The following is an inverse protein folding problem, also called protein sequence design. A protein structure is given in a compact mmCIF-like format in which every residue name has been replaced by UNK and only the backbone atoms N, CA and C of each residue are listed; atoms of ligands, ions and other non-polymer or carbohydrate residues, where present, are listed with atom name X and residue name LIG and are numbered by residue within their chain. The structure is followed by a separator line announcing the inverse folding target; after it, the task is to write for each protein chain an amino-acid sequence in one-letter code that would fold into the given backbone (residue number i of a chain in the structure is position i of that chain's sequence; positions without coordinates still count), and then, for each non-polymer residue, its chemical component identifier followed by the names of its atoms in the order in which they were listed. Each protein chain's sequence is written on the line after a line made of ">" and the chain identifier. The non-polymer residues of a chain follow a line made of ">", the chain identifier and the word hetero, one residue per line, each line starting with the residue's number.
data_IF_472317971731
#
_entry.id   IF_472317971731
#
_cell.length_a   1.000
_cell.length_b   1.000
_cell.length_c   1.000
_cell.angle_alpha   90.00
_cell.angle_beta   90.00
_cell.angle_gamma   90.00
#
_symmetry.space_group_name_H-M   'P 1'
#
loop_
_entity.id
_entity.type
_entity.pdbx_description
1 polymer ?
#
# COMPACT_ATOMS: atom_id res chain seq x y z
N UNK A 1 41.19 -6.31 -10.37
CA UNK A 1 39.96 -7.07 -9.95
C UNK A 1 39.29 -6.52 -10.56
N UNK A 2 38.44 -7.41 -11.27
CA UNK A 2 37.22 -7.13 -12.16
C UNK A 2 36.07 -7.20 -11.37
N UNK A 3 34.90 -6.61 -11.21
CA UNK A 3 33.70 -6.71 -10.19
C UNK A 3 32.61 -7.32 -11.06
N UNK A 4 32.47 -8.24 -11.69
CA UNK A 4 31.37 -9.18 -12.65
C UNK A 4 30.38 -8.47 -11.95
N UNK A 5 29.27 -7.33 -12.26
CA UNK A 5 28.01 -7.27 -12.13
C UNK A 5 26.89 -8.46 -12.98
N UNK A 6 26.53 -8.86 -12.24
CA UNK A 6 25.63 -10.72 -12.84
C UNK A 6 24.57 -9.48 -13.46
N UNK A 7 24.59 -9.48 -14.66
CA UNK A 7 23.39 -8.99 -15.43
C UNK A 7 22.75 -10.74 -15.61
N UNK A 8 21.62 -10.19 -14.56
CA UNK A 8 20.54 -11.68 -14.60
C UNK A 8 19.67 -11.43 -16.26
N UNK A 9 20.01 -12.26 -16.39
CA UNK A 9 19.43 -12.57 -18.29
C UNK A 9 18.27 -12.96 -17.15
N UNK A 10 16.99 -12.12 -17.52
CA UNK A 10 15.37 -12.82 -17.31
C UNK A 10 15.42 -13.34 -19.06
N UNK A 11 15.03 -14.75 -18.76
CA UNK A 11 14.59 -15.93 -19.94
C UNK A 11 13.18 -15.07 -20.52
N UNK A 12 13.39 -15.01 -21.67
CA UNK A 12 12.11 -14.56 -22.04
C UNK A 12 10.75 -14.99 -22.37
N UNK A 13 11.11 -16.06 -21.31
CA UNK A 13 10.02 -17.25 -21.44
C UNK A 13 8.85 -16.43 -19.45
N UNK A 14 9.97 -16.31 -19.10
CA UNK A 14 9.84 -15.73 -17.66
C UNK A 14 9.70 -14.60 -17.54
N UNK A 15 9.60 -13.59 -18.53
CA UNK A 15 9.23 -12.08 -18.37
C UNK A 15 7.80 -12.61 -19.01
N UNK A 16 7.80 -13.35 -19.91
CA UNK A 16 6.11 -13.15 -20.82
C UNK A 16 5.17 -14.35 -19.78
N UNK A 17 5.71 -15.46 -18.48
CA UNK A 17 4.48 -15.53 -17.97
C UNK A 17 4.70 -14.52 -16.45
N UNK A 18 5.86 -13.43 -16.57
CA UNK A 18 4.97 -12.63 -14.95
C UNK A 18 4.18 -11.69 -16.11
N UNK A 19 4.65 -11.05 -17.11
CA UNK A 19 3.16 -10.03 -18.10
C UNK A 19 1.96 -10.66 -18.32
N UNK A 20 2.06 -12.18 -18.29
CA UNK A 20 0.77 -12.93 -18.51
C UNK A 20 -0.28 -12.66 -17.05
N UNK A 21 0.65 -13.28 -15.16
CA UNK A 21 0.22 -13.21 -14.35
C UNK A 21 0.35 -11.70 -13.90
N UNK A 22 0.73 -10.41 -14.51
CA UNK A 22 -0.19 -9.15 -14.39
C UNK A 22 -1.13 -8.93 -14.31
N UNK A 23 -1.29 -9.54 -16.13
CA UNK A 23 -2.41 -9.23 -16.63
C UNK A 23 -3.91 -10.02 -16.05
N UNK A 24 -3.45 -11.22 -14.89
CA UNK A 24 -4.64 -11.76 -14.81
C UNK A 24 -4.58 -11.05 -13.50
N UNK A 25 -4.09 -10.53 -12.88
CA UNK A 25 -4.35 -9.83 -11.54
C UNK A 25 -5.11 -8.40 -11.87
N UNK A 26 -4.02 -8.01 -12.74
CA UNK A 26 -5.14 -6.64 -13.12
C UNK A 26 -6.90 -6.89 -13.27
N UNK A 27 -6.89 -8.04 -14.28
CA UNK A 27 -8.29 -8.50 -14.64
C UNK A 27 -9.24 -8.75 -13.33
N UNK A 28 -8.74 -9.43 -12.28
CA UNK A 28 -9.12 -9.89 -11.65
C UNK A 28 -9.40 -8.26 -10.41
N UNK A 29 -8.27 -7.77 -10.34
CA UNK A 29 -8.19 -6.53 -9.56
C UNK A 29 -9.73 -5.69 -9.93
N UNK A 30 -10.04 -5.88 -11.50
CA UNK A 30 -10.79 -4.77 -12.24
C UNK A 30 -12.39 -5.40 -11.36
N UNK A 31 -12.91 -6.78 -11.68
CA UNK A 31 -13.85 -7.50 -11.34
C UNK A 31 -14.40 -7.23 -9.75
N UNK A 32 -13.09 -7.16 -8.69
CA UNK A 32 -13.00 -7.20 -7.28
C UNK A 32 -13.77 -5.67 -7.43
N UNK A 33 -13.19 -4.55 -7.86
CA UNK A 33 -13.04 -3.09 -7.32
C UNK A 33 -14.81 -2.67 -7.99
N UNK A 34 -15.13 -3.70 -8.93
CA UNK A 34 -16.59 -3.35 -9.63
C UNK A 34 -17.42 -3.28 -8.68
N UNK A 35 -18.95 -2.94 -8.91
CA UNK A 35 -20.29 -2.92 -7.94
C UNK A 35 -20.68 -4.38 -7.79
N UNK A 36 -20.56 -5.13 -8.43
CA UNK A 36 -20.90 -6.56 -8.41
C UNK A 36 -20.31 -7.08 -7.02
N UNK A 37 -21.25 -7.96 -6.37
CA UNK A 37 -20.82 -8.83 -5.26
C UNK A 37 -19.68 -9.91 -5.51
N UNK A 38 -18.34 -8.69 -5.41
CA UNK A 38 -16.76 -9.65 -5.35
C UNK A 38 -17.37 -11.13 -4.77
N UNK A 39 -17.77 -11.37 -4.08
CA UNK A 39 -17.82 -12.74 -3.40
C UNK A 39 -18.11 -13.62 -4.61
N UNK A 40 -18.97 -13.36 -6.03
CA UNK A 40 -19.33 -14.45 -6.24
C UNK A 40 -18.27 -14.42 -7.82
N UNK A 41 -17.17 -13.47 -7.86
CA UNK A 41 -16.44 -13.38 -8.99
C UNK A 41 -16.18 -14.94 -9.16
N UNK A 42 -16.34 -15.54 -10.41
CA UNK A 42 -15.46 -17.49 -10.50
C UNK A 42 -14.31 -16.76 -11.55
N UNK A 43 -13.57 -17.70 -11.32
CA UNK A 43 -12.32 -18.45 -11.99
C UNK A 43 -12.84 -18.26 -14.01
N UNK A 44 -13.91 -18.36 -14.51
CA UNK A 44 -14.04 -18.42 -15.65
C UNK A 44 -14.05 -16.81 -16.17
N UNK A 45 -15.14 -15.83 -15.25
CA UNK A 45 -15.02 -14.50 -15.20
C UNK A 45 -14.03 -13.91 -15.38
N UNK A 46 -12.72 -14.03 -14.20
CA UNK A 46 -11.15 -13.91 -14.57
C UNK A 46 -10.91 -14.14 -15.73
N UNK A 47 -10.90 -14.99 -16.31
CA UNK A 47 -10.08 -16.32 -17.43
C UNK A 47 -10.34 -15.27 -18.38
N UNK A 48 -11.70 -15.15 -18.80
CA UNK A 48 -12.69 -14.01 -19.83
C UNK A 48 -12.18 -12.86 -19.39
N UNK A 49 -12.11 -12.08 -18.60
CA UNK A 49 -11.61 -10.82 -18.62
C UNK A 49 -10.34 -10.26 -18.98
N UNK A 50 -9.35 -11.44 -18.64
CA UNK A 50 -7.99 -11.56 -18.68
C UNK A 50 -7.58 -11.68 -20.24
N UNK A 51 -8.54 -12.44 -20.64
CA UNK A 51 -8.54 -13.28 -22.06
C UNK A 51 -7.47 -14.43 -22.10
N UNK A 52 -7.91 -15.35 -21.45
CA UNK A 52 -6.80 -16.15 -21.32
C UNK A 52 -8.12 -17.42 -21.06
N UNK A 53 -7.11 -18.55 -21.06
CA UNK A 53 -7.85 -20.00 -20.86
C UNK A 53 -7.50 -20.41 -19.01
N UNK A 54 -8.77 -20.66 -18.89
CA UNK A 54 -8.75 -21.30 -17.55
C UNK A 54 -8.09 -22.19 -16.79
N UNK A 55 -7.56 -23.00 -17.59
CA UNK A 55 -6.34 -23.55 -17.08
C UNK A 55 -5.13 -22.83 -16.85
N UNK A 56 -4.74 -22.01 -17.33
CA UNK A 56 -3.68 -20.76 -17.09
C UNK A 56 -3.65 -20.22 -15.52
N UNK A 57 -5.08 -19.91 -15.54
CA UNK A 57 -4.82 -19.55 -14.44
C UNK A 57 -4.75 -20.49 -13.08
N UNK A 58 -5.33 -21.74 -13.14
CA UNK A 58 -5.38 -22.67 -12.47
C UNK A 58 -3.71 -22.93 -12.12
N UNK A 59 -2.45 -23.08 -13.64
CA UNK A 59 -1.47 -23.35 -13.29
C UNK A 59 -0.57 -22.81 -13.08
N UNK A 60 -1.52 -20.86 -12.50
CA UNK A 60 -0.39 -19.83 -12.11
C UNK A 60 -0.76 -19.52 -10.69
N UNK A 61 -1.81 -19.99 -10.36
CA UNK A 61 -2.50 -19.49 -8.57
C UNK A 61 -2.99 -20.52 -7.96
N UNK A 62 -3.23 -21.75 -8.81
CA UNK A 62 -3.81 -23.11 -7.96
C UNK A 62 -5.17 -23.24 -7.58
N UNK A 63 -5.78 -21.97 -6.97
CA UNK A 63 -6.86 -21.49 -6.32
C UNK A 63 -7.33 -20.19 -6.91
N UNK A 64 -9.04 -20.10 -6.48
CA UNK A 64 -9.46 -18.62 -6.43
C UNK A 64 -9.00 -18.04 -5.03
N UNK A 65 -8.61 -18.39 -4.04
CA UNK A 65 -8.53 -17.63 -2.66
C UNK A 65 -6.88 -17.38 -3.10
N UNK A 66 -5.77 -18.51 -3.92
CA UNK A 66 -4.66 -17.62 -3.96
C UNK A 66 -4.47 -16.63 -4.89
N UNK A 67 -5.34 -16.36 -6.06
CA UNK A 67 -5.28 -15.56 -6.72
C UNK A 67 -6.07 -14.04 -6.27
N UNK A 68 -7.03 -14.35 -5.41
CA UNK A 68 -7.53 -13.02 -4.64
C UNK A 68 -6.45 -12.45 -3.36
N UNK A 69 -5.93 -13.35 -3.33
CA UNK A 69 -4.78 -13.46 -1.70
C UNK A 69 -3.37 -12.27 -2.80
N UNK A 70 -3.25 -12.65 -4.47
CA UNK A 70 -1.84 -12.53 -4.60
C UNK A 70 -2.49 -11.05 -5.53
N UNK A 71 -3.70 -10.88 -5.45
CA UNK A 71 -4.20 -9.23 -5.33
C UNK A 71 -4.40 -8.62 -4.82
N UNK A 72 -4.47 -8.55 -3.80
CA UNK A 72 -4.46 -7.79 -2.33
C UNK A 72 -2.95 -7.88 -1.91
N UNK A 73 -2.34 -8.49 -2.29
CA UNK A 73 -0.34 -8.63 -1.90
C UNK A 73 -0.35 -7.53 -2.83
N UNK A 74 -0.32 -7.84 -4.39
CA UNK A 74 -0.17 -6.85 -5.50
C UNK A 74 -0.45 -5.87 -4.81
N UNK A 75 -1.81 -5.04 -4.47
CA UNK A 75 -2.39 -3.69 -4.46
C UNK A 75 -1.69 -3.07 -2.95
N UNK A 76 -1.23 -3.75 -1.95
CA UNK A 76 -0.17 -3.57 -0.99
C UNK A 76 1.69 -3.55 -1.12
N UNK A 77 1.58 -3.97 -1.91
CA UNK A 77 3.10 -3.52 -3.03
C UNK A 77 3.39 -2.47 -3.61
N UNK A 78 2.33 -2.41 -4.33
CA UNK A 78 1.96 -0.87 -5.03
C UNK A 78 1.89 0.43 -4.06
N UNK A 79 1.39 -0.02 -3.13
CA UNK A 79 1.17 1.05 -2.04
C UNK A 79 2.64 1.41 -1.31
N UNK A 80 3.60 0.43 -0.98
CA UNK A 80 4.33 0.73 -0.63
C UNK A 80 5.56 0.98 -1.87
N UNK A 81 5.36 0.82 -2.84
CA UNK A 81 6.33 0.91 -4.13
C UNK A 81 6.28 2.36 -4.37
N UNK A 82 4.72 2.87 -4.27
CA UNK A 82 5.00 4.43 -4.55
C UNK A 82 5.12 5.09 -3.74
N UNK A 83 5.28 4.61 -2.10
CA UNK A 83 5.90 5.37 -1.20
C UNK A 83 7.37 5.48 -0.83
N UNK A 84 8.11 4.37 -1.39
CA UNK A 84 9.16 4.60 -1.32
C UNK A 84 9.81 5.05 -2.97
N UNK A 85 9.05 5.60 -3.78
CA UNK A 85 9.24 6.30 -4.88
C UNK A 85 9.01 7.81 -4.27
N UNK A 86 8.58 7.92 -3.46
CA UNK A 86 8.18 9.57 -3.30
C UNK A 86 9.38 9.97 -2.05
N UNK A 87 9.62 8.83 -1.21
CA UNK A 87 10.96 9.15 -0.22
C UNK A 87 12.14 9.10 -0.92
N UNK A 88 12.23 8.81 -2.01
CA UNK A 88 13.48 8.48 -2.51
C UNK A 88 13.59 10.02 -3.31
N UNK A 89 12.87 10.77 -3.62
CA UNK A 89 12.84 12.35 -4.45
C UNK A 89 13.66 13.18 -3.45
N UNK A 90 13.94 12.28 -2.26
CA UNK A 90 14.43 13.89 -1.10
C UNK A 90 13.59 15.02 -1.34
N UNK A 91 12.75 15.13 -1.40
CA UNK A 91 11.83 16.54 -0.67
C UNK A 91 12.32 17.11 0.54
N UNK A 92 12.16 18.06 0.56
CA UNK A 92 11.79 18.86 2.24
C UNK A 92 11.18 17.97 2.89
N UNK A 93 10.46 17.86 4.32
CA UNK A 93 9.67 17.04 5.04
C UNK A 93 8.37 17.05 4.84
N UNK A 94 8.19 18.32 4.91
CA UNK A 94 6.76 19.07 4.63
C UNK A 94 6.18 18.42 3.03
N UNK A 95 6.78 18.94 2.38
CA UNK A 95 6.43 18.20 1.02
C UNK A 95 6.65 16.50 0.24
N UNK A 96 7.45 16.15 1.19
CA UNK A 96 7.44 14.50 1.12
C UNK A 96 5.96 13.84 1.95
N UNK A 97 5.61 14.52 3.35
CA UNK A 97 4.60 14.45 4.06
C UNK A 97 3.20 14.13 2.99
N UNK A 98 2.85 15.72 2.50
CA UNK A 98 2.10 15.90 1.77
C UNK A 98 1.72 15.13 0.74
N UNK A 99 2.84 14.54 -0.18
CA UNK A 99 3.22 13.87 -1.49
C UNK A 99 2.11 12.10 -0.84
N UNK A 100 2.97 12.14 -0.03
CA UNK A 100 2.44 10.88 1.23
C UNK A 100 1.34 10.69 1.91
N UNK A 101 0.52 11.69 2.04
CA UNK A 101 -0.74 11.49 2.57
C UNK A 101 -1.74 11.73 0.82
N UNK A 102 -1.68 12.13 -0.20
CA UNK A 102 -2.03 12.61 -1.29
C UNK A 102 -1.69 11.50 -1.90
N UNK A 103 -0.96 10.61 -2.46
CA UNK A 103 -0.65 9.51 -2.79
C UNK A 103 -1.55 8.24 -2.46
N UNK A 104 -1.79 7.78 -0.83
CA UNK A 104 -2.24 6.99 -0.15
C UNK A 104 -3.76 7.27 -0.19
N UNK A 105 -4.40 9.14 -0.22
CA UNK A 105 -6.10 9.10 -0.50
C UNK A 105 -6.33 8.77 -1.87
N UNK A 106 -5.18 8.99 -3.03
CA UNK A 106 -5.86 8.74 -4.50
C UNK A 106 -5.53 7.50 -4.58
N UNK A 107 -4.84 6.64 -4.09
CA UNK A 107 -5.29 5.29 -4.53
C UNK A 107 -6.68 4.42 -3.62
N UNK A 108 -6.68 4.96 -2.24
CA UNK A 108 -8.12 4.57 -1.75
C UNK A 108 -8.79 4.82 -2.60
N UNK A 109 -9.52 6.04 -3.07
CA UNK A 109 -9.77 6.80 -4.01
C UNK A 109 -10.51 5.59 -5.30
N UNK A 110 -9.52 4.91 -5.93
CA UNK A 110 -9.68 4.03 -6.90
C UNK A 110 -10.37 2.65 -6.50
N UNK A 111 -10.45 2.39 -4.94
CA UNK A 111 -11.05 1.05 -4.70
C UNK A 111 -12.34 1.23 -4.19
N UNK A 112 -13.59 0.68 -4.20
CA UNK A 112 -14.26 0.36 -4.05
C UNK A 112 -14.93 0.24 -2.63
N UNK A 113 -15.91 0.37 -1.75
CA UNK A 113 -16.00 0.15 -0.37
C UNK A 113 -15.51 -1.42 -0.60
N UNK A 114 -16.55 -1.68 -0.93
CA UNK A 114 -16.21 -3.11 -0.78
C UNK A 114 -15.10 -4.18 -1.01
N UNK A 115 -14.15 -3.86 -1.77
CA UNK A 115 -12.11 -4.57 -2.32
C UNK A 115 -12.11 -3.55 -0.72
N UNK A 116 -12.36 -2.84 -0.23
CA UNK A 116 -11.38 -2.04 1.07
C UNK A 116 -11.94 -3.01 1.66
N UNK A 117 -13.04 -3.40 2.41
CA UNK A 117 -13.36 -4.35 3.39
C UNK A 117 -13.23 -5.55 3.46
N UNK A 118 -13.09 -6.22 2.31
CA UNK A 118 -12.48 -7.61 2.22
C UNK A 118 -11.22 -7.59 2.13
N UNK A 119 -10.45 -6.29 1.93
CA UNK A 119 -9.04 -6.56 2.09
C UNK A 119 -8.83 -6.53 3.28
N UNK A 120 -9.21 -5.58 4.15
CA UNK A 120 -9.09 -5.61 5.46
C UNK A 120 -9.41 -6.77 6.14
N UNK A 121 -11.04 -7.33 5.91
CA UNK A 121 -10.69 -8.83 6.52
C UNK A 121 -10.02 -9.71 6.16
N UNK A 122 -9.48 -9.84 4.80
CA UNK A 122 -8.10 -10.99 4.59
C UNK A 122 -6.83 -10.46 5.57
N UNK A 123 -6.22 -9.19 5.79
CA UNK A 123 -4.89 -9.31 6.29
C UNK A 123 -5.37 -8.95 7.52
N UNK A 124 -6.46 -9.03 8.44
CA UNK A 124 -7.05 -9.01 9.88
C UNK A 124 -7.20 -10.50 10.50
N UNK A 125 -7.07 -11.39 9.77
CA UNK A 125 -7.39 -12.73 9.91
C UNK A 125 -6.27 -13.13 10.27
N UNK A 126 -6.71 -13.62 12.23
CA UNK A 126 -5.01 -14.08 12.20
C UNK A 126 -4.62 -15.33 12.09
N UNK A 127 -4.12 -15.87 11.33
CA UNK A 127 -3.49 -16.90 11.10
C UNK A 127 -3.27 -17.71 12.38
N UNK A 128 -2.66 -18.99 12.61
CA UNK A 128 -2.13 -19.57 14.27
C UNK A 128 -0.98 -19.25 14.37
N UNK A 129 -0.26 -18.11 13.90
CA UNK A 129 0.86 -17.44 14.13
C UNK A 129 1.11 -15.63 14.14
N UNK A 130 -0.36 -15.30 14.47
CA UNK A 130 -0.48 -13.86 14.12
C UNK A 130 -1.04 -13.30 13.01
N UNK A 131 -0.54 -11.97 12.92
CA UNK A 131 -0.79 -11.07 11.70
C UNK A 131 -0.11 -11.81 10.20
N UNK A 132 -0.60 -11.51 9.41
CA UNK A 132 -0.25 -12.04 8.14
C UNK A 132 1.41 -11.36 7.89
N UNK A 133 2.27 -12.39 7.35
CA UNK A 133 3.65 -12.16 6.99
C UNK A 133 3.71 -10.77 6.09
N UNK A 134 2.73 -10.46 5.18
CA UNK A 134 2.54 -9.62 4.58
C UNK A 134 1.99 -8.00 5.11
N UNK A 135 1.69 -8.10 6.00
CA UNK A 135 1.01 -7.27 6.74
C UNK A 135 2.62 -6.75 7.82
N UNK A 136 3.22 -8.24 8.45
CA UNK A 136 4.26 -7.55 9.37
C UNK A 136 5.61 -6.71 8.69
N UNK A 137 5.71 -7.25 7.34
CA UNK A 137 6.28 -6.75 6.05
C UNK A 137 6.10 -5.41 6.16
N UNK A 138 4.37 -5.27 5.59
CA UNK A 138 3.97 -3.62 5.45
C UNK A 138 4.39 -2.70 6.30
N UNK A 139 3.88 -2.77 7.68
CA UNK A 139 4.20 -2.35 9.00
C UNK A 139 5.75 -2.06 9.33
N UNK A 140 6.80 -3.25 8.90
CA UNK A 140 8.30 -2.85 9.17
C UNK A 140 8.66 -1.59 8.22
N UNK A 141 8.11 -1.77 6.80
CA UNK A 141 8.75 -1.19 5.45
C UNK A 141 8.09 0.51 5.99
N UNK A 142 6.80 0.66 6.59
CA UNK A 142 6.47 1.77 6.81
C UNK A 142 6.85 2.61 8.05
N UNK A 143 7.21 1.76 9.37
CA UNK A 143 8.19 2.05 10.44
C UNK A 143 9.41 2.88 9.76
N UNK A 144 10.08 1.80 8.67
CA UNK A 144 11.17 2.51 8.62
C UNK A 144 11.41 3.68 7.74
N UNK A 145 10.07 4.02 6.86
CA UNK A 145 9.86 4.89 6.25
C UNK A 145 9.46 6.46 7.07
N UNK A 146 8.70 6.32 7.96
CA UNK A 146 8.26 6.90 8.70
C UNK A 146 9.54 7.52 9.53
N UNK A 147 10.51 6.88 10.64
CA UNK A 147 11.53 7.27 11.27
C UNK A 147 12.71 7.91 9.98
N UNK A 148 12.67 7.78 9.10
CA UNK A 148 13.80 8.35 8.18
C UNK A 148 12.95 9.79 7.97
N UNK A 149 11.89 10.25 7.55
CA UNK A 149 10.77 11.07 7.52
C UNK A 149 10.97 11.94 8.92
N UNK A 150 10.56 11.39 9.90
CA UNK A 150 11.14 12.28 11.16
C UNK A 150 12.50 13.02 11.47
N UNK A 151 13.26 11.78 11.08
CA UNK A 151 14.81 12.06 11.26
C UNK A 151 15.17 13.50 10.12
N UNK A 152 14.76 13.33 8.98
CA UNK A 152 14.73 14.28 7.97
C UNK A 152 14.47 15.83 8.59
N UNK A 153 12.56 15.60 9.12
CA UNK A 153 11.61 17.00 9.58
C UNK A 153 12.71 17.51 10.91
N UNK A 154 14.09 16.81 11.83
CA UNK A 154 14.40 16.98 12.74
C UNK A 154 15.41 18.42 12.23
N UNK A 155 16.13 17.96 11.12
CA UNK A 155 17.52 18.57 10.08
C UNK A 155 16.94 19.49 10.22
N UNK A 156 15.78 19.33 9.44
CA UNK A 156 15.13 21.25 8.75
C UNK A 156 14.64 21.55 9.90
N UNK A 157 14.80 21.47 11.13
CA UNK A 157 13.37 21.88 11.91
C UNK A 157 12.35 22.07 12.26
N UNK A 158 11.47 21.21 10.98
CA UNK A 158 10.18 20.86 11.04
C UNK A 158 9.72 20.11 12.19
N UNK A 159 10.17 19.22 12.56
CA UNK A 159 9.72 18.37 13.65
C UNK A 159 10.60 18.38 14.92
N UNK A 160 9.69 18.69 15.87
CA UNK A 160 10.30 19.10 17.37
C UNK A 160 10.93 18.38 18.02
N UNK A 161 12.41 18.41 18.46
CA UNK A 161 12.94 17.29 19.11
C UNK A 161 12.62 17.08 20.51
N UNK A 162 11.91 17.51 21.11
CA UNK A 162 11.01 17.05 22.71
C UNK A 162 10.08 15.57 22.39
N UNK A 163 9.75 15.48 21.25
CA UNK A 163 9.35 14.06 20.71
C UNK A 163 9.93 12.99 20.23
N UNK A 164 10.10 11.63 21.31
CA UNK A 164 11.16 10.85 20.96
C UNK A 164 10.10 10.32 19.34
N UNK A 165 11.19 9.17 18.98
CA UNK A 165 10.72 8.11 17.68
C UNK A 165 9.45 7.61 18.07
N UNK A 166 9.28 6.84 19.44
CA UNK A 166 8.20 5.76 19.94
C UNK A 166 7.34 6.81 19.81
N UNK A 167 6.79 8.04 20.26
CA UNK A 167 6.07 8.43 20.72
C UNK A 167 5.84 9.14 18.71
N UNK A 168 5.86 9.65 18.34
CA UNK A 168 5.64 10.51 16.70
C UNK A 168 5.03 8.92 16.10
N UNK A 169 6.09 8.01 16.30
CA UNK A 169 4.77 6.86 15.45
C UNK A 169 3.91 6.10 15.89
N UNK A 170 3.69 5.79 17.26
CA UNK A 170 2.62 5.95 18.03
C UNK A 170 1.49 6.91 17.67
N UNK A 171 2.11 8.25 17.53
CA UNK A 171 0.64 9.74 17.19
C UNK A 171 0.57 9.41 15.93
N UNK A 172 1.15 8.94 15.42
CA UNK A 172 0.77 8.74 13.71
C UNK A 172 -0.25 7.65 13.18
N UNK A 173 0.42 6.69 13.79
CA UNK A 173 -0.19 5.06 13.74
C UNK A 173 -1.92 5.54 13.95
N UNK A 174 -1.93 5.79 15.98
CA UNK A 174 -3.34 6.40 15.95
C UNK A 174 -4.00 6.88 14.90
N UNK A 175 -4.13 7.94 14.49
CA UNK A 175 -4.26 9.09 13.47
C UNK A 175 -4.76 8.16 12.38
N UNK A 176 -3.63 7.60 11.91
CA UNK A 176 -3.96 6.23 10.34
C UNK A 176 -4.84 5.71 10.74
N UNK A 177 -5.25 5.06 11.30
CA UNK A 177 -5.98 3.88 12.03
C UNK A 177 -7.04 4.75 12.34
N UNK A 178 -7.76 5.78 12.73
CA UNK A 178 -8.88 6.31 13.05
C UNK A 178 -9.24 6.92 11.91
N UNK A 179 -8.69 7.28 10.51
CA UNK A 179 -9.06 8.24 9.54
C UNK A 179 -9.43 6.72 8.70
N UNK A 180 -8.44 5.92 8.75
CA UNK A 180 -8.51 4.52 8.23
C UNK A 180 -10.10 3.97 8.07
N UNK A 181 -11.13 4.16 9.07
CA UNK A 181 -12.26 4.08 9.47
C UNK A 181 -13.26 4.11 8.55
N UNK A 182 -13.83 3.26 7.46
CA UNK A 182 -14.75 4.14 6.07
C UNK A 182 -15.37 5.40 6.40
N UNK A 183 -16.23 5.39 8.02
CA UNK A 183 -17.21 6.01 7.71
C UNK A 183 -16.28 7.59 8.19
N UNK A 184 -15.52 7.47 8.94
CA UNK A 184 -14.14 8.80 9.28
C UNK A 184 -13.85 9.73 7.40
N UNK A 185 -13.21 8.07 7.02
CA UNK A 185 -12.67 8.57 5.81
C UNK A 185 -13.02 9.03 5.22
N UNK A 186 -14.45 8.82 4.40
CA UNK A 186 -15.97 9.26 3.60
C UNK A 186 -15.73 11.13 3.74
N UNK A 187 -15.63 11.27 5.22
CA UNK A 187 -16.35 12.90 5.90
C UNK A 187 -14.59 13.23 5.56
N UNK A 188 -13.63 13.01 5.83
CA UNK A 188 -12.15 13.53 6.01
C UNK A 188 -11.50 13.86 4.59
N UNK A 189 -11.58 13.05 3.60
CA UNK A 189 -10.94 12.94 2.60
C UNK A 189 -10.94 13.93 1.83
N UNK A 190 -12.66 15.15 1.70
CA UNK A 190 -12.09 16.28 1.26
C UNK A 190 -11.45 17.41 1.87
N UNK A 191 -10.70 17.02 3.11
CA UNK A 191 -9.75 17.55 4.07
C UNK A 191 -8.89 17.52 4.33
N UNK A 192 -8.13 16.50 3.67
CA UNK A 192 -6.97 16.07 3.27
C UNK A 192 -5.42 17.61 3.57
N UNK A 193 -5.59 18.92 2.87
CA UNK A 193 -5.03 19.49 3.14
C UNK A 193 -4.54 20.12 4.43
N UNK A 194 -5.84 20.46 4.91
CA UNK A 194 -5.98 21.18 6.38
C UNK A 194 -5.56 19.89 7.24
N UNK A 195 -5.96 18.91 7.12
CA UNK A 195 -5.46 17.66 7.95
C UNK A 195 -4.10 17.59 7.71
N UNK A 196 -3.06 17.57 7.12
CA UNK A 196 -1.98 17.30 6.90
C UNK A 196 -1.22 18.23 6.97
N UNK A 197 -1.74 19.73 7.37
CA UNK A 197 -1.05 20.74 7.81
C UNK A 197 -1.45 20.66 9.21
N UNK A 198 -2.18 20.57 9.47
CA UNK A 198 -3.03 20.50 11.44
C UNK A 198 -1.65 19.63 12.00
N UNK A 199 -1.54 18.83 11.25
CA UNK A 199 -0.65 17.23 11.56
C UNK A 199 1.02 17.75 12.09
N UNK A 200 1.87 18.66 10.30
CA UNK A 200 2.61 19.13 10.62
C UNK A 200 2.69 19.98 11.53
N UNK A 201 1.47 21.25 11.98
CA UNK A 201 2.08 22.61 13.26
C UNK A 201 1.82 21.47 14.93
N UNK A 202 1.45 20.36 14.65
CA UNK A 202 0.98 19.70 15.87
C UNK A 202 2.43 18.76 16.10
N UNK A 203 3.05 19.13 15.22
CA UNK A 203 4.51 18.13 15.94
C UNK A 203 6.06 19.35 15.34
N UNK A 204 5.31 20.63 14.95
CA UNK A 204 6.42 22.13 14.55
C UNK A 204 6.97 22.16 15.89
N UNK A 205 8.01 22.99 16.21
CA UNK A 205 8.97 22.68 17.53
C UNK A 205 8.00 24.42 17.82
N UNK A 206 7.68 25.15 18.74
CA UNK A 206 7.19 26.25 19.22
C UNK A 206 7.91 27.30 18.73
N UNK A 207 7.44 28.30 18.40
CA UNK A 207 8.43 29.65 17.95
C UNK A 207 7.63 30.34 18.88
N UNK A 208 9.48 30.51 19.64
CA UNK A 208 8.95 31.41 21.05
C UNK A 208 8.57 32.65 20.75
#
# INVERSE_FOLDING_TARGET
>A
MFNRKQVIYVNGFEKRTEEKKKKILEAAFELMNGDTDAGNITMEEIAKHANVGKATLFKYFGSKDNLIHEVFQDFINRLITDAKNIMAENKPFEETLIALSQNKIGLLDKISHPFYMRMMDFFTKKDADGLSLIMQKFDEVNYGMMLDLFHRGRKEGKVDLKYSDEFLILYFQTVVEGISKPHIYEKIAPYTEEWTEMLIKGIAPRKD
#
